data_IF_936328720757
#
_entry.id   IF_936328720757
#
_cell.length_a   1.000
_cell.length_b   1.000
_cell.length_c   1.000
_cell.angle_alpha   90.00
_cell.angle_beta   90.00
_cell.angle_gamma   90.00
#
_symmetry.space_group_name_H-M   'P 1'
#
loop_
_entity.id
_entity.type
_entity.pdbx_description
1 polymer ?
#
# COMPACT_ATOMS: atom_id res chain seq x y z
N UNK A 1 -22.55 35.51 -95.62
CA UNK A 1 -22.71 34.50 -93.80
C UNK A 1 -20.74 33.85 -93.79
N UNK A 2 -19.90 34.76 -92.69
CA UNK A 2 -18.76 34.49 -92.68
C UNK A 2 -18.52 33.63 -91.59
N UNK A 3 -18.34 32.24 -91.67
CA UNK A 3 -18.14 31.30 -90.42
C UNK A 3 -16.57 31.63 -90.69
N UNK A 4 -16.53 32.59 -89.14
CA UNK A 4 -15.20 32.68 -88.49
C UNK A 4 -14.92 31.37 -87.71
N UNK A 5 -13.79 30.48 -88.17
CA UNK A 5 -13.10 29.50 -87.90
C UNK A 5 -12.43 29.78 -86.33
N UNK A 6 -12.70 29.42 -85.18
CA UNK A 6 -11.50 29.90 -84.41
C UNK A 6 -10.67 29.09 -84.10
N UNK A 7 -9.79 29.90 -83.71
CA UNK A 7 -7.82 30.00 -83.93
C UNK A 7 -7.87 28.55 -82.84
N UNK A 8 -7.32 27.44 -83.35
CA UNK A 8 -7.19 26.11 -82.26
C UNK A 8 -5.62 26.93 -81.26
N UNK A 9 -5.07 28.05 -81.61
CA UNK A 9 -4.16 28.34 -80.64
C UNK A 9 -4.87 29.28 -79.25
N UNK A 10 -5.76 29.82 -79.45
CA UNK A 10 -6.66 30.16 -78.47
C UNK A 10 -6.96 29.28 -77.75
N UNK A 11 -7.97 28.28 -77.93
CA UNK A 11 -8.34 27.06 -77.58
C UNK A 11 -7.35 26.70 -76.60
N UNK A 12 -6.44 26.88 -76.72
CA UNK A 12 -4.76 25.76 -75.88
C UNK A 12 -4.68 26.87 -74.84
N UNK A 13 -4.18 28.26 -75.17
CA UNK A 13 -3.85 29.22 -74.23
C UNK A 13 -5.18 29.20 -73.01
N UNK A 14 -6.50 28.81 -73.52
CA UNK A 14 -7.40 29.07 -72.72
C UNK A 14 -7.45 27.88 -71.42
N UNK A 15 -7.03 26.33 -72.37
CA UNK A 15 -7.75 25.38 -71.23
C UNK A 15 -5.62 25.43 -70.65
N UNK A 16 -4.90 26.11 -70.60
CA UNK A 16 -3.56 26.03 -70.01
C UNK A 16 -3.71 26.80 -68.71
N UNK A 17 -4.35 27.97 -68.80
CA UNK A 17 -4.72 28.99 -67.93
C UNK A 17 -5.84 28.72 -67.34
N UNK A 18 -6.37 28.06 -67.56
CA UNK A 18 -7.92 27.23 -67.23
C UNK A 18 -7.15 26.04 -65.69
N UNK A 19 -6.33 25.22 -66.46
CA UNK A 19 -5.14 24.38 -65.76
C UNK A 19 -4.60 24.76 -64.53
N UNK A 20 -3.32 25.86 -64.74
CA UNK A 20 -3.32 26.29 -64.19
C UNK A 20 -3.31 27.08 -62.59
N UNK A 21 -4.81 27.80 -62.72
CA UNK A 21 -5.72 28.34 -62.00
C UNK A 21 -6.55 27.67 -61.42
N UNK A 22 -7.13 25.88 -61.43
CA UNK A 22 -7.66 25.26 -61.10
C UNK A 22 -6.32 24.33 -59.85
N UNK A 23 -5.28 24.45 -60.78
CA UNK A 23 -4.30 23.45 -59.40
C UNK A 23 -3.61 24.58 -58.54
N UNK A 24 -4.06 26.24 -58.86
CA UNK A 24 -3.73 26.98 -57.82
C UNK A 24 -4.85 27.17 -56.59
N UNK A 25 -5.97 26.94 -57.39
CA UNK A 25 -7.45 26.49 -56.48
C UNK A 25 -7.42 25.48 -55.20
N UNK A 26 -7.06 24.60 -55.82
CA UNK A 26 -6.91 23.39 -55.37
C UNK A 26 -5.72 23.09 -54.65
N UNK A 27 -4.17 23.94 -54.48
CA UNK A 27 -3.32 24.03 -53.42
C UNK A 27 -3.68 24.61 -52.56
N UNK A 28 -4.60 26.12 -52.66
CA UNK A 28 -5.04 26.29 -51.86
C UNK A 28 -5.61 26.37 -50.64
N UNK A 29 -7.05 25.27 -51.33
CA UNK A 29 -7.63 24.63 -50.52
C UNK A 29 -7.43 23.35 -49.53
N UNK A 30 -6.47 22.56 -50.05
CA UNK A 30 -5.81 21.72 -49.97
C UNK A 30 -5.10 21.88 -48.41
N UNK A 31 -4.26 23.40 -48.27
CA UNK A 31 -3.58 23.21 -47.69
C UNK A 31 -4.18 23.75 -46.42
N UNK A 32 -5.07 24.46 -45.84
CA UNK A 32 -5.67 24.77 -44.62
C UNK A 32 -6.88 23.51 -44.38
N UNK A 33 -7.75 22.51 -45.23
CA UNK A 33 -7.81 21.34 -45.08
C UNK A 33 -6.47 20.26 -44.02
N UNK A 34 -5.60 20.41 -45.01
CA UNK A 34 -4.56 19.54 -44.15
C UNK A 34 -3.86 19.92 -42.86
N UNK A 35 -3.89 21.60 -42.58
CA UNK A 35 -3.50 22.06 -41.53
C UNK A 35 -4.05 21.76 -40.66
N UNK A 36 -5.77 21.71 -41.21
CA UNK A 36 -7.13 21.63 -40.24
C UNK A 36 -6.90 20.15 -39.35
N UNK A 37 -6.61 19.16 -40.20
CA UNK A 37 -6.64 17.71 -39.94
C UNK A 37 -5.24 17.54 -38.66
N UNK A 38 -3.66 18.28 -39.39
CA UNK A 38 -2.61 18.25 -38.47
C UNK A 38 -3.39 18.85 -37.46
N UNK A 39 -3.66 19.73 -37.34
CA UNK A 39 -3.84 20.51 -36.02
C UNK A 39 -4.67 20.12 -35.39
N UNK A 40 -5.94 19.05 -35.60
CA UNK A 40 -7.10 18.06 -35.15
C UNK A 40 -6.31 17.03 -34.49
N UNK A 41 -5.44 16.33 -35.04
CA UNK A 41 -4.95 15.11 -34.88
C UNK A 41 -3.74 15.48 -33.89
N UNK A 42 -3.16 16.69 -33.89
CA UNK A 42 -2.04 16.90 -32.54
C UNK A 42 -3.07 17.49 -31.31
N UNK A 43 -4.43 17.89 -31.51
CA UNK A 43 -5.36 17.88 -30.39
C UNK A 43 -5.65 17.05 -29.75
N UNK A 44 -6.05 16.25 -30.59
CA UNK A 44 -6.46 14.51 -30.02
C UNK A 44 -5.21 13.74 -29.86
N UNK A 45 -4.26 14.33 -29.81
CA UNK A 45 -2.98 13.47 -28.98
C UNK A 45 -2.97 14.14 -27.66
N UNK A 46 -2.73 15.70 -27.83
CA UNK A 46 -2.77 16.24 -26.36
C UNK A 46 -3.92 15.89 -25.33
N UNK A 47 -4.89 16.32 -26.11
CA UNK A 47 -5.96 15.96 -25.37
C UNK A 47 -6.64 14.45 -24.91
N UNK A 48 -5.71 13.36 -25.32
CA UNK A 48 -6.18 12.00 -25.32
C UNK A 48 -6.00 11.77 -23.53
N UNK A 49 -4.62 12.32 -22.84
CA UNK A 49 -4.78 11.76 -21.44
C UNK A 49 -6.02 12.52 -20.68
N UNK A 50 -5.78 14.11 -20.99
CA UNK A 50 -6.88 15.39 -20.50
C UNK A 50 -8.45 14.26 -20.31
N UNK A 51 -8.53 13.98 -22.00
CA UNK A 51 -10.19 13.34 -21.73
C UNK A 51 -10.21 11.59 -21.20
N UNK A 52 -9.58 11.11 -20.98
CA UNK A 52 -9.42 9.54 -20.11
C UNK A 52 -9.58 9.82 -18.92
N UNK A 53 -8.79 11.03 -18.18
CA UNK A 53 -9.17 11.28 -16.78
C UNK A 53 -10.16 12.32 -16.08
N UNK A 54 -10.53 13.10 -17.40
CA UNK A 54 -11.55 13.55 -16.92
C UNK A 54 -13.31 13.94 -17.30
N UNK A 55 -13.72 12.37 -18.22
CA UNK A 55 -14.65 12.08 -18.89
C UNK A 55 -14.42 10.17 -18.88
N UNK A 56 -13.61 9.58 -19.73
CA UNK A 56 -13.62 8.64 -19.45
C UNK A 56 -13.80 7.58 -18.46
N UNK A 57 -12.64 7.93 -17.37
CA UNK A 57 -12.66 7.51 -16.01
C UNK A 57 -13.65 7.59 -15.06
N UNK A 58 -13.87 9.13 -15.04
CA UNK A 58 -15.41 9.45 -14.10
C UNK A 58 -16.52 8.81 -14.57
N UNK A 59 -16.60 8.56 -15.99
CA UNK A 59 -18.05 7.69 -16.45
C UNK A 59 -17.83 6.29 -16.29
N UNK A 60 -16.82 5.49 -15.63
CA UNK A 60 -17.01 4.29 -15.57
C UNK A 60 -16.47 3.60 -16.83
N UNK A 61 -15.77 4.01 -18.12
CA UNK A 61 -15.98 3.20 -19.98
C UNK A 61 -14.35 3.12 -19.77
N UNK A 62 -13.84 1.58 -19.30
CA UNK A 62 -12.68 1.15 -19.35
C UNK A 62 -12.12 1.27 -20.87
N UNK A 63 -12.95 0.82 -21.75
CA UNK A 63 -12.68 1.04 -23.00
C UNK A 63 -11.60 1.95 -23.59
N UNK A 64 -12.96 3.07 -23.39
CA UNK A 64 -12.51 4.66 -23.93
C UNK A 64 -11.06 4.73 -23.23
N UNK A 65 -11.17 4.69 -22.06
CA UNK A 65 -10.17 4.70 -21.19
C UNK A 65 -8.82 4.38 -21.80
N UNK A 66 -8.78 3.11 -21.67
CA UNK A 66 -7.27 2.60 -22.43
C UNK A 66 -7.20 2.71 -23.40
N UNK A 67 -8.55 3.10 -24.57
CA UNK A 67 -7.99 3.37 -25.98
C UNK A 67 -7.19 4.82 -26.15
N UNK A 68 -7.43 5.91 -25.04
CA UNK A 68 -7.20 7.51 -24.97
C UNK A 68 -5.94 7.34 -24.14
N UNK A 69 -5.75 6.90 -23.29
CA UNK A 69 -4.13 6.27 -22.70
C UNK A 69 -3.47 5.99 -23.89
N UNK A 70 -3.78 4.87 -24.69
CA UNK A 70 -2.91 4.31 -26.08
C UNK A 70 -2.87 5.62 -26.63
N UNK A 71 -3.46 6.23 -27.11
CA UNK A 71 -3.23 7.26 -28.07
C UNK A 71 -2.60 8.57 -27.11
N UNK A 72 -2.45 8.49 -26.05
CA UNK A 72 -1.31 9.44 -25.90
C UNK A 72 0.27 8.82 -25.51
N UNK A 73 0.40 8.33 -26.82
CA UNK A 73 1.91 7.84 -26.95
C UNK A 73 3.14 8.82 -26.55
N UNK A 74 3.31 10.08 -26.99
CA UNK A 74 3.31 11.39 -26.96
C UNK A 74 4.19 11.23 -25.70
N UNK A 75 2.92 11.16 -24.38
CA UNK A 75 3.21 11.00 -23.10
C UNK A 75 3.76 10.34 -22.42
N UNK A 76 3.28 8.73 -22.78
CA UNK A 76 3.77 7.59 -22.04
C UNK A 76 4.94 6.47 -23.19
N UNK A 77 5.02 7.35 -24.13
CA UNK A 77 5.97 6.42 -24.93
C UNK A 77 6.10 5.29 -24.99
N UNK A 78 6.83 4.15 -24.65
CA UNK A 78 6.65 2.52 -24.83
C UNK A 78 5.84 2.32 -23.92
N UNK A 79 5.50 2.97 -21.95
CA UNK A 79 4.67 2.63 -21.35
C UNK A 79 3.15 2.77 -21.93
N UNK A 80 2.48 3.12 -22.70
CA UNK A 80 1.11 3.71 -23.15
C UNK A 80 0.44 2.06 -23.37
N UNK A 81 0.69 1.23 -23.80
CA UNK A 81 -0.49 0.21 -23.51
C UNK A 81 -0.55 -0.54 -22.12
N UNK A 82 0.68 -0.61 -21.47
CA UNK A 82 0.68 -0.43 -19.75
C UNK A 82 -0.35 0.48 -19.30
N UNK A 83 -0.20 1.94 -19.25
CA UNK A 83 -0.93 2.61 -18.59
C UNK A 83 -2.09 2.74 -19.24
N UNK A 84 -2.36 2.18 -20.39
CA UNK A 84 -4.02 1.80 -20.80
C UNK A 84 -4.55 1.06 -19.97
N UNK A 85 -4.06 -0.08 -19.65
CA UNK A 85 -4.16 -1.04 -18.74
C UNK A 85 -4.78 -0.34 -17.59
N UNK A 86 -3.95 0.13 -16.82
CA UNK A 86 -4.43 0.98 -15.57
C UNK A 86 -5.61 1.71 -15.18
N UNK A 87 -5.64 2.56 -16.63
CA UNK A 87 -6.59 3.61 -17.14
C UNK A 87 -7.60 2.88 -17.25
N UNK A 88 -8.13 2.07 -17.85
CA UNK A 88 -9.24 0.18 -17.78
C UNK A 88 -9.49 0.31 -16.28
N UNK A 89 -8.79 -0.14 -15.36
CA UNK A 89 -9.11 -0.45 -14.24
C UNK A 89 -9.37 0.61 -12.83
N UNK A 90 -8.87 1.78 -13.43
CA UNK A 90 -9.12 2.79 -13.13
C UNK A 90 -10.63 3.31 -12.99
N UNK A 91 -11.52 3.20 -14.67
CA UNK A 91 -12.26 3.44 -14.85
C UNK A 91 -13.11 2.26 -14.54
N UNK A 92 -13.17 1.20 -14.18
CA UNK A 92 -13.72 -0.39 -13.72
C UNK A 92 -13.81 0.34 -12.16
N UNK A 93 -12.63 0.97 -11.29
CA UNK A 93 -13.79 1.19 -9.90
C UNK A 93 -14.62 2.43 -10.21
N UNK A 94 -14.82 2.77 -10.78
CA UNK A 94 -15.53 3.97 -11.05
C UNK A 94 -17.01 3.42 -10.87
N UNK A 95 -17.50 2.25 -11.75
CA UNK A 95 -18.79 1.76 -12.39
C UNK A 95 -18.13 0.24 -12.40
N UNK A 96 -18.19 -0.73 -11.26
CA UNK A 96 -18.01 -1.94 -11.60
C UNK A 96 -19.53 -2.58 -12.35
N UNK A 97 -19.35 -3.14 -13.44
CA UNK A 97 -20.42 -4.02 -13.72
C UNK A 97 -19.58 -5.19 -14.79
N UNK A 98 -20.39 -6.55 -14.31
CA UNK A 98 -19.83 -7.76 -14.16
C UNK A 98 -19.17 -7.94 -15.86
N UNK A 99 -19.58 -7.16 -16.79
CA UNK A 99 -19.19 -7.37 -18.10
C UNK A 99 -18.14 -6.71 -18.86
N UNK A 100 -17.52 -5.81 -17.49
CA UNK A 100 -16.06 -5.11 -17.77
C UNK A 100 -15.38 -5.59 -16.81
N UNK A 101 -15.76 -6.31 -15.63
CA UNK A 101 -14.75 -6.72 -15.05
C UNK A 101 -14.01 -8.06 -15.73
N UNK A 102 -15.20 -8.95 -16.10
CA UNK A 102 -14.84 -9.86 -16.96
C UNK A 102 -13.44 -9.09 -17.98
N UNK A 103 -13.96 -8.45 -18.87
CA UNK A 103 -12.82 -8.31 -19.91
C UNK A 103 -11.92 -7.03 -19.67
N UNK A 104 -11.82 -6.62 -17.96
CA UNK A 104 -10.16 -5.81 -17.94
C UNK A 104 -9.40 -7.15 -17.03
N UNK A 105 -10.06 -8.02 -16.62
CA UNK A 105 -10.05 -9.25 -15.82
C UNK A 105 -8.96 -10.40 -17.25
N UNK A 106 -9.78 -10.81 -18.27
CA UNK A 106 -9.07 -11.49 -19.26
C UNK A 106 -7.84 -10.09 -20.27
N UNK A 107 -7.69 -9.02 -19.98
CA UNK A 107 -7.14 -8.31 -20.47
C UNK A 107 -5.67 -8.42 -19.77
N UNK A 108 -5.50 -8.24 -18.22
CA UNK A 108 -4.62 -8.26 -17.52
C UNK A 108 -4.33 -9.66 -17.45
N UNK A 109 -4.97 -10.82 -17.58
CA UNK A 109 -4.57 -12.43 -17.84
C UNK A 109 -3.51 -12.67 -18.92
N UNK A 110 -3.99 -12.19 -20.04
CA UNK A 110 -3.04 -12.16 -21.19
C UNK A 110 -2.00 -11.27 -21.49
N UNK A 111 -1.73 -10.09 -20.68
CA UNK A 111 -0.32 -9.30 -20.36
C UNK A 111 0.31 -10.35 -20.17
N UNK A 112 0.26 -10.87 -18.79
CA UNK A 112 0.89 -11.78 -17.93
C UNK A 112 1.23 -12.74 -18.44
N UNK A 113 0.87 -13.75 -19.79
CA UNK A 113 1.32 -14.55 -20.58
C UNK A 113 2.75 -14.03 -21.26
N UNK A 114 2.68 -12.86 -22.02
CA UNK A 114 3.78 -12.13 -22.54
C UNK A 114 4.59 -11.56 -21.83
N UNK A 115 4.68 -11.14 -20.67
CA UNK A 115 5.23 -10.52 -19.91
C UNK A 115 5.46 -10.30 -18.06
N UNK A 116 7.15 -10.23 -17.86
CA UNK A 116 7.34 -10.32 -16.13
C UNK A 116 6.25 -9.28 -15.43
N UNK A 117 6.17 -9.69 -14.21
CA UNK A 117 5.29 -8.77 -13.68
C UNK A 117 6.17 -7.18 -13.45
N UNK A 118 5.47 -6.08 -13.75
CA UNK A 118 5.80 -4.84 -13.59
C UNK A 118 5.63 -3.94 -12.67
N UNK A 119 5.21 -2.72 -12.02
CA UNK A 119 4.71 -1.95 -10.95
C UNK A 119 3.05 -1.55 -11.78
N UNK A 120 2.92 -1.26 -13.25
CA UNK A 120 1.87 -0.87 -13.76
C UNK A 120 0.97 -2.09 -13.72
N UNK A 121 1.22 -3.16 -13.97
CA UNK A 121 0.40 -4.51 -13.69
C UNK A 121 -0.07 -4.83 -12.61
N UNK A 122 0.48 -4.48 -11.61
CA UNK A 122 0.62 -4.54 -9.95
C UNK A 122 -0.33 -3.32 -9.82
N UNK A 123 -0.34 -2.30 -10.17
CA UNK A 123 -1.51 -1.48 -9.62
C UNK A 123 -2.18 -1.68 -10.20
N UNK A 124 -2.22 -2.21 -11.58
CA UNK A 124 -3.67 -2.18 -13.04
C UNK A 124 -4.43 -3.38 -11.69
N UNK A 125 -3.92 -4.61 -11.38
CA UNK A 125 -4.36 -5.61 -10.63
C UNK A 125 -5.06 -5.36 -9.34
N UNK A 126 -4.29 -4.11 -8.38
CA UNK A 126 -4.74 -3.63 -7.14
C UNK A 126 -5.96 -2.94 -7.20
N UNK A 127 -6.17 -2.31 -8.56
CA UNK A 127 -7.66 -1.40 -8.70
C UNK A 127 -8.27 -2.28 -8.83
N UNK A 128 -8.25 -3.58 -9.97
CA UNK A 128 -9.33 -4.37 -9.73
C UNK A 128 -9.52 -5.45 -9.22
N UNK A 129 -8.74 -5.48 -7.94
CA UNK A 129 -9.22 -6.02 -6.15
C UNK A 129 -10.07 -5.31 -5.99
N UNK A 130 -9.77 -3.51 -5.60
CA UNK A 130 -10.83 -3.01 -5.15
C UNK A 130 -11.95 -2.42 -6.07
N UNK A 131 -11.85 -3.05 -7.03
CA UNK A 131 -13.40 -3.20 -7.98
C UNK A 131 -14.21 -4.21 -7.45
N UNK A 132 -13.75 -5.10 -6.84
CA UNK A 132 -14.20 -6.31 -6.79
C UNK A 132 -14.63 -5.89 -5.21
N UNK A 133 -14.33 -4.89 -4.50
CA UNK A 133 -14.36 -4.94 -2.70
C UNK A 133 -13.85 -5.20 -2.13
N UNK A 134 -12.50 -6.11 -2.93
CA UNK A 134 -11.53 -6.36 -1.61
C UNK A 134 -10.41 -5.46 -1.45
N UNK A 135 -10.82 -4.22 -0.54
CA UNK A 135 -9.56 -3.13 -0.03
C UNK A 135 -8.20 -3.77 0.54
N UNK A 136 -8.49 -4.65 1.04
CA UNK A 136 -7.61 -5.30 1.79
C UNK A 136 -6.25 -5.76 0.58
N UNK A 137 -6.84 -6.72 -0.19
CA UNK A 137 -6.00 -7.23 -1.21
C UNK A 137 -5.13 -6.29 -2.18
N UNK A 138 -6.28 -4.95 -2.75
CA UNK A 138 -5.94 -3.67 -3.28
C UNK A 138 -4.89 -2.65 -2.91
N UNK A 139 -5.12 -2.75 -1.41
CA UNK A 139 -4.04 -2.08 -0.56
C UNK A 139 -2.65 -2.56 -0.44
N UNK A 140 -2.56 -3.82 -0.32
CA UNK A 140 -1.48 -4.98 -0.73
C UNK A 140 -0.97 -4.78 -1.60
N UNK A 141 -1.49 -5.12 -2.11
CA UNK A 141 -1.25 -4.85 -4.19
C UNK A 141 -0.58 -3.64 -4.75
N UNK A 142 -1.03 -2.63 -4.46
CA UNK A 142 -0.60 -1.30 -4.25
C UNK A 142 0.51 -0.60 -3.88
N UNK A 143 0.37 -1.05 -2.39
CA UNK A 143 1.85 -1.01 -1.89
C UNK A 143 2.90 -1.23 -2.03
N UNK A 144 2.47 -2.88 -3.06
CA UNK A 144 4.37 -3.00 -3.58
C UNK A 144 4.47 -2.30 -4.37
N UNK A 145 3.83 -1.15 -4.98
CA UNK A 145 4.64 -0.63 -6.52
C UNK A 145 5.77 0.33 -6.07
N UNK A 146 5.72 0.91 -4.59
CA UNK A 146 6.61 1.59 -4.10
C UNK A 146 8.06 1.18 -4.24
N UNK A 147 7.88 -0.41 -3.79
CA UNK A 147 9.12 -1.42 -4.12
C UNK A 147 9.68 -1.06 -5.33
N UNK A 148 9.60 -0.61 -6.65
CA UNK A 148 9.63 -0.48 -7.84
C UNK A 148 10.77 0.69 -7.86
N UNK A 149 11.45 0.44 -8.59
CA UNK A 149 12.70 1.45 -9.27
C UNK A 149 11.94 2.61 -9.77
N UNK A 150 11.99 4.09 -10.15
CA UNK A 150 11.76 4.59 -10.80
C UNK A 150 12.07 4.73 -12.47
N UNK A 151 13.17 4.61 -12.46
CA UNK A 151 13.86 4.37 -13.91
C UNK A 151 13.34 2.92 -14.44
N UNK A 152 12.03 2.13 -13.81
CA UNK A 152 11.51 0.95 -14.25
C UNK A 152 9.89 0.97 -14.46
N UNK A 153 9.70 2.15 -14.63
CA UNK A 153 7.90 2.37 -14.68
C UNK A 153 7.72 4.20 -14.70
N UNK A 154 6.50 4.34 -15.69
CA UNK A 154 6.57 5.95 -15.34
C UNK A 154 5.58 6.25 -13.90
N UNK A 155 6.63 7.92 -13.75
CA UNK A 155 5.98 8.43 -12.57
C UNK A 155 4.47 8.51 -12.37
N UNK A 156 3.99 8.43 -12.99
CA UNK A 156 2.00 8.14 -12.80
C UNK A 156 1.59 6.96 -12.19
N UNK A 157 2.44 5.89 -12.57
CA UNK A 157 2.28 4.83 -11.56
C UNK A 157 1.94 5.06 -10.16
N UNK A 158 2.90 5.93 -9.89
CA UNK A 158 3.38 5.72 -8.38
C UNK A 158 2.26 7.23 -7.88
N UNK A 159 1.97 8.07 -8.70
CA UNK A 159 1.30 9.09 -7.98
C UNK A 159 -0.34 8.23 -7.90
N UNK A 160 -1.02 7.58 -8.93
CA UNK A 160 -1.92 7.00 -8.81
C UNK A 160 -2.57 5.92 -7.67
N UNK A 161 -0.76 4.86 -7.59
CA UNK A 161 -0.81 4.43 -5.87
C UNK A 161 -0.74 4.92 -5.25
N UNK A 162 0.09 6.24 -4.70
CA UNK A 162 -0.29 7.08 -3.65
C UNK A 162 -1.48 7.06 -3.33
N UNK A 163 -2.04 8.27 -4.35
CA UNK A 163 -3.41 9.13 -4.28
C UNK A 163 -4.28 7.16 -3.26
N UNK A 164 -4.23 6.50 -3.96
CA UNK A 164 -5.49 5.55 -4.37
C UNK A 164 -5.09 5.32 -2.23
N UNK A 165 -3.51 4.42 -2.09
CA UNK A 165 -3.67 4.43 -0.80
C UNK A 165 -3.88 5.62 0.23
N UNK A 166 -3.85 6.85 0.00
CA UNK A 166 -4.44 7.86 0.81
C UNK A 166 -5.77 8.00 1.03
N UNK A 167 -6.60 7.71 -0.40
CA UNK A 167 -7.53 7.94 -0.27
C UNK A 167 -8.06 6.81 0.59
N UNK A 168 -7.79 5.99 0.54
CA UNK A 168 -7.86 4.23 0.72
C UNK A 168 -7.65 4.53 2.73
N UNK A 169 -6.29 4.98 3.24
CA UNK A 169 -6.40 5.30 4.64
C UNK A 169 -7.34 6.19 5.17
N UNK A 170 -7.46 7.06 3.83
CA UNK A 170 -8.45 8.33 5.39
C UNK A 170 -10.27 7.91 4.74
N UNK A 171 -10.78 7.01 4.29
CA UNK A 171 -11.64 6.42 4.19
C UNK A 171 -12.27 5.51 6.05
N UNK A 172 -10.57 4.74 6.21
CA UNK A 172 -10.87 3.88 7.38
C UNK A 172 -10.36 5.01 8.59
N UNK A 173 -10.54 6.40 8.49
CA UNK A 173 -10.38 7.64 9.25
C UNK A 173 -8.89 7.14 9.59
N UNK A 174 -7.72 6.57 9.04
CA UNK A 174 -6.48 5.88 9.43
C UNK A 174 -5.23 7.35 9.32
N UNK A 175 -5.46 8.53 9.55
CA UNK A 175 -4.86 10.01 9.35
C UNK A 175 -3.59 9.87 9.37
N UNK A 176 -2.80 8.88 10.41
CA UNK A 176 -1.34 9.02 10.81
C UNK A 176 -0.81 8.31 9.07
N UNK A 177 -1.48 7.17 8.32
CA UNK A 177 -0.69 7.21 7.43
C UNK A 177 -1.47 7.65 6.70
N UNK A 178 -2.12 8.33 6.61
CA UNK A 178 -2.22 9.91 5.12
C UNK A 178 -1.40 10.87 5.22
N UNK A 179 -0.80 11.05 6.37
CA UNK A 179 0.31 12.83 7.10
C UNK A 179 1.27 11.71 6.28
N UNK A 180 2.15 10.53 6.70
CA UNK A 180 3.57 9.92 6.21
C UNK A 180 2.82 9.62 4.87
N UNK A 181 2.10 9.40 4.14
CA UNK A 181 2.18 8.95 2.12
C UNK A 181 2.03 10.09 1.95
N UNK A 182 1.60 11.31 1.91
CA UNK A 182 1.25 12.74 1.77
C UNK A 182 2.64 13.53 1.89
N UNK A 183 3.68 12.93 2.32
CA UNK A 183 4.86 13.37 2.40
C UNK A 183 5.69 12.97 1.43
N UNK A 184 5.76 12.01 0.79
CA UNK A 184 6.30 11.51 0.38
C UNK A 184 6.69 12.05 -1.34
N UNK A 185 8.32 12.10 -1.85
CA UNK A 185 8.03 12.91 -3.02
C UNK A 185 7.14 12.62 -4.03
N UNK A 186 6.49 11.55 -4.41
CA UNK A 186 5.90 11.30 -6.26
C UNK A 186 4.49 11.58 -5.44
N UNK A 187 3.73 12.09 -4.53
CA UNK A 187 2.16 12.37 -4.54
C UNK A 187 2.26 13.49 -5.60
N UNK A 188 0.56 13.25 -6.09
CA UNK A 188 -0.08 14.19 -6.48
C UNK A 188 -0.40 15.35 -5.51
N UNK A 189 -1.12 16.69 -6.35
CA UNK A 189 -1.51 17.24 -5.49
C UNK A 189 -2.37 17.27 -4.54
N UNK A 190 -3.83 16.52 -5.24
CA UNK A 190 -4.18 16.48 -3.82
C UNK A 190 -3.98 15.20 -2.66
N UNK A 191 -3.07 14.49 -3.20
CA UNK A 191 -1.59 13.71 -2.06
C UNK A 191 -1.81 14.67 -1.06
N UNK A 192 -0.61 15.61 -1.50
CA UNK A 192 0.18 15.99 -0.90
C UNK A 192 -1.31 17.58 0.08
N UNK A 193 -2.03 18.16 -0.69
CA UNK A 193 -2.79 18.58 0.19
C UNK A 193 -3.64 17.76 1.75
N UNK A 194 -3.86 16.64 1.06
CA UNK A 194 -4.51 15.45 2.22
C UNK A 194 -3.57 15.53 3.16
N UNK A 195 -2.36 14.93 2.76
CA UNK A 195 -1.38 14.66 3.78
C UNK A 195 -0.73 16.13 4.97
N UNK A 196 -1.03 17.32 4.62
CA UNK A 196 -1.36 18.24 5.19
C UNK A 196 -2.31 18.83 6.00
N UNK A 197 -3.92 18.61 5.63
CA UNK A 197 -4.47 18.38 6.49
C UNK A 197 -4.41 17.33 7.63
N UNK A 198 -4.13 16.19 7.14
CA UNK A 198 -3.85 15.00 8.04
C UNK A 198 -2.93 15.03 9.35
N UNK A 199 -1.70 15.93 8.50
CA UNK A 199 -0.73 16.53 9.73
C UNK A 199 -1.16 17.35 10.51
N UNK A 200 -2.12 18.45 10.06
CA UNK A 200 -2.86 19.64 10.84
C UNK A 200 -3.91 18.65 11.76
N UNK A 201 -4.50 17.89 11.40
CA UNK A 201 -5.52 17.36 12.36
C UNK A 201 -5.37 16.30 13.28
N UNK A 202 -3.89 15.84 13.01
CA UNK A 202 -3.13 15.52 14.19
C UNK A 202 -2.30 15.83 15.10
N UNK A 203 -1.95 17.23 14.89
CA UNK A 203 -1.27 17.73 15.22
C UNK A 203 0.56 17.46 15.21
N UNK A 204 0.95 16.97 14.03
CA UNK A 204 2.05 16.56 13.54
C UNK A 204 2.91 17.53 13.67
N UNK A 205 2.37 18.45 12.80
CA UNK A 205 3.34 19.69 12.50
C UNK A 205 2.40 20.63 12.37
N UNK A 206 3.04 22.46 12.65
CA UNK A 206 2.29 23.55 12.36
C UNK A 206 2.42 23.75 10.82
N UNK A 207 0.59 23.48 10.75
CA UNK A 207 0.44 24.03 9.23
C UNK A 207 -0.02 25.27 8.96
N UNK A 208 0.00 26.44 8.43
CA UNK A 208 -0.51 27.99 8.86
C UNK A 208 -1.79 27.18 7.86
N UNK A 209 -3.05 28.26 8.18
CA UNK A 209 -3.97 27.73 7.14
C UNK A 209 -4.62 28.39 6.17
N UNK A 210 -3.12 29.41 5.49
CA UNK A 210 -2.98 29.76 4.26
C UNK A 210 -2.75 28.84 3.55
N UNK A 211 -1.81 28.53 3.76
CA UNK A 211 -0.89 27.48 3.06
C UNK A 211 -1.73 26.08 3.13
N UNK A 212 -2.62 25.49 3.73
CA UNK A 212 -3.18 24.87 3.50
C UNK A 212 -4.66 24.74 2.58
N UNK A 213 -5.43 26.15 2.42
CA UNK A 213 -5.67 26.86 1.80
C UNK A 213 -5.48 27.18 0.48
N UNK A 214 -4.30 27.02 0.17
CA UNK A 214 -3.39 27.03 -0.75
C UNK A 214 -3.07 25.93 -1.37
N UNK A 215 -3.20 24.99 -0.43
CA UNK A 215 -2.51 23.28 -1.28
C UNK A 215 -4.27 22.58 -2.20
N UNK A 216 -5.27 23.01 -0.86
CA UNK A 216 -6.42 22.97 -1.39
C UNK A 216 -7.15 23.35 -2.71
N UNK A 217 -6.66 24.79 -2.60
CA UNK A 217 -6.79 25.27 -4.19
C UNK A 217 -6.17 24.67 -5.26
N UNK A 218 -4.70 24.31 -4.73
CA UNK A 218 -3.83 23.92 -6.16
C UNK A 218 -4.38 22.65 -6.55
N UNK A 219 -5.30 21.81 -5.37
CA UNK A 219 -5.26 20.09 -5.94
C UNK A 219 -6.08 19.82 -7.36
N UNK A 220 -6.73 20.83 -7.92
CA UNK A 220 -7.96 20.06 -8.77
C UNK A 220 -9.34 19.56 -8.74
N UNK A 221 -9.04 19.12 -6.95
CA UNK A 221 -10.48 18.81 -6.76
C UNK A 221 -10.96 19.46 -5.47
N UNK A 222 -11.57 20.81 -5.32
CA UNK A 222 -11.59 21.56 -4.22
C UNK A 222 -12.87 20.73 -3.64
N UNK A 223 -14.18 21.12 -4.17
CA UNK A 223 -15.57 20.65 -3.95
C UNK A 223 -15.29 19.20 -2.75
N UNK A 224 -14.68 18.06 -3.55
CA UNK A 224 -14.87 17.02 -2.87
C UNK A 224 -13.77 16.70 -1.52
N UNK A 225 -13.24 17.85 -1.67
CA UNK A 225 -12.23 17.77 -0.41
C UNK A 225 -12.33 18.83 0.81
N UNK A 226 -13.64 19.91 0.50
CA UNK A 226 -14.00 20.91 1.51
C UNK A 226 -14.22 20.68 2.27
N UNK A 227 -15.28 19.06 3.00
CA UNK A 227 -15.14 19.05 3.97
C UNK A 227 -13.50 18.16 4.84
N UNK A 228 -12.93 18.23 4.07
CA UNK A 228 -11.33 17.64 4.97
C UNK A 228 -10.86 19.19 5.09
N UNK A 229 -10.83 19.85 4.58
CA UNK A 229 -10.19 21.16 4.04
C UNK A 229 -10.71 22.01 6.05
N UNK A 230 -12.10 21.77 6.24
CA UNK A 230 -13.23 22.27 7.06
C UNK A 230 -12.97 21.84 8.47
N UNK A 231 -12.52 20.15 8.46
CA UNK A 231 -12.50 19.61 9.69
C UNK A 231 -11.23 19.90 10.13
N UNK A 232 -9.74 20.08 8.95
CA UNK A 232 -8.21 20.60 9.45
C UNK A 232 -8.89 21.99 9.95
N UNK A 233 -9.25 23.12 9.24
CA UNK A 233 -9.41 24.73 9.95
C UNK A 233 -10.20 24.51 11.76
N UNK A 234 -11.01 23.67 11.35
CA UNK A 234 -12.09 23.85 12.79
C UNK A 234 -11.81 23.01 13.80
N UNK A 235 -10.17 22.37 13.83
CA UNK A 235 -9.50 21.92 14.65
C UNK A 235 -8.06 22.92 15.01
N UNK A 236 -8.77 23.79 16.18
CA UNK A 236 -8.14 25.06 16.33
C UNK A 236 -7.14 24.77 17.46
N UNK A 237 -6.28 24.55 17.49
CA UNK A 237 -5.16 24.55 18.59
C UNK A 237 -5.77 24.39 20.22
N UNK A 238 -5.94 22.84 20.24
CA UNK A 238 -6.11 22.26 21.10
C UNK A 238 -5.12 21.13 21.58
N UNK A 239 -4.03 21.42 21.29
CA UNK A 239 -2.90 20.45 21.83
C UNK A 239 -4.19 19.30 22.35
N UNK A 240 -4.02 17.74 21.66
CA UNK A 240 -4.27 16.63 21.96
C UNK A 240 -3.04 16.09 22.70
N UNK A 241 -3.33 17.09 23.82
CA UNK A 241 -2.38 16.39 25.16
C UNK A 241 -2.33 14.37 24.81
N UNK A 242 -0.96 14.22 24.45
CA UNK A 242 -1.49 12.76 24.81
C UNK A 242 -1.35 12.66 26.37
N UNK A 243 -1.15 13.21 27.08
CA UNK A 243 -1.55 13.58 29.00
C UNK A 243 -2.79 13.56 28.89
N UNK A 244 -3.61 13.38 27.74
CA UNK A 244 -5.05 13.37 27.94
C UNK A 244 -6.07 12.25 28.01
N UNK A 245 -5.63 10.96 27.82
CA UNK A 245 -5.37 9.48 28.25
C UNK A 245 -5.88 9.77 29.55
N UNK A 246 -7.07 9.70 29.81
CA UNK A 246 -7.79 9.97 30.95
C UNK A 246 -7.00 8.60 31.98
N UNK A 247 -6.18 8.95 32.47
CA UNK A 247 -6.18 7.65 33.94
C UNK A 247 -7.38 6.53 33.90
N UNK A 248 -7.59 5.56 33.49
CA UNK A 248 -8.48 4.91 34.22
C UNK A 248 -8.67 4.62 35.47
N UNK A 249 -9.74 5.62 36.16
CA UNK A 249 -9.88 5.68 37.57
C UNK A 249 -10.75 4.11 37.74
N UNK A 250 -9.37 4.21 38.82
CA UNK A 250 -10.22 2.28 39.61
C UNK A 250 -10.79 2.76 40.49
N UNK A 251 -11.95 1.76 41.25
CA UNK A 251 -12.71 1.59 42.08
C UNK A 251 -11.19 1.61 43.54
N UNK A 252 -11.14 2.89 44.22
CA UNK A 252 -10.43 2.43 45.38
C UNK A 252 -10.57 1.07 46.35
N UNK A 253 -11.60 0.71 46.76
CA UNK A 253 -11.21 -0.72 46.96
C UNK A 253 -11.91 -2.11 46.33
N UNK A 254 -11.88 -2.05 45.27
CA UNK A 254 -11.91 -3.23 44.01
C UNK A 254 -10.31 -4.12 44.59
N UNK A 255 -10.91 -5.78 44.26
CA UNK A 255 -10.12 -6.36 44.65
C UNK A 255 -9.02 -6.62 43.56
N UNK A 256 -7.56 -6.86 43.70
CA UNK A 256 -6.60 -6.89 42.70
C UNK A 256 -7.03 -8.03 40.92
N UNK A 257 -7.82 -8.66 41.54
CA UNK A 257 -8.79 -9.30 40.37
C UNK A 257 -9.75 -8.25 39.71
N UNK A 258 -10.16 -7.65 40.13
CA UNK A 258 -11.17 -7.01 39.78
C UNK A 258 -10.54 -5.73 38.98
N UNK A 259 -9.64 -5.16 39.87
CA UNK A 259 -8.27 -4.59 39.37
C UNK A 259 -7.86 -4.41 37.81
N UNK A 260 -7.07 -5.86 37.66
CA UNK A 260 -6.79 -6.04 36.56
C UNK A 260 -7.48 -6.79 35.06
N UNK A 261 -8.88 -7.00 35.67
CA UNK A 261 -10.07 -7.08 35.09
C UNK A 261 -10.55 -5.93 34.36
N UNK A 262 -10.71 -4.32 34.81
CA UNK A 262 -11.21 -3.39 34.68
C UNK A 262 -10.33 -2.75 33.89
N UNK A 263 -8.83 -2.86 34.04
CA UNK A 263 -7.97 -2.40 33.57
C UNK A 263 -7.80 -2.58 32.39
N UNK A 264 -7.92 -4.35 31.96
CA UNK A 264 -8.14 -4.93 30.43
C UNK A 264 -9.12 -4.47 29.75
N UNK A 265 -10.34 -4.42 30.65
CA UNK A 265 -11.83 -3.85 29.15
C UNK A 265 -11.00 -2.30 29.50
N UNK A 266 -11.04 -1.38 29.57
CA UNK A 266 -10.54 -0.16 30.17
C UNK A 266 -9.38 0.03 28.52
N UNK A 267 -8.36 -0.68 28.58
CA UNK A 267 -7.35 -0.34 27.28
C UNK A 267 -8.06 -1.78 25.87
N UNK A 268 -8.55 -1.96 26.13
CA UNK A 268 -9.40 -3.06 25.38
C UNK A 268 -10.36 -2.08 24.48
N UNK A 269 -11.14 -1.20 25.49
CA UNK A 269 -12.12 -0.26 24.74
C UNK A 269 -11.53 1.03 24.28
N UNK A 270 -9.77 1.18 24.24
CA UNK A 270 -9.04 2.07 23.76
C UNK A 270 -8.95 1.85 22.76
N UNK A 271 -8.78 2.87 21.49
CA UNK A 271 -8.45 3.00 20.40
C UNK A 271 -6.51 2.71 20.36
N UNK A 272 -6.16 1.78 19.41
CA UNK A 272 -5.04 1.31 19.40
C UNK A 272 -3.69 1.89 19.83
N UNK A 273 -4.03 3.30 18.77
CA UNK A 273 -3.21 3.80 19.49
C UNK A 273 -3.23 5.42 19.54
N UNK A 274 -3.62 4.84 20.87
CA UNK A 274 -3.75 5.58 22.48
C UNK A 274 -3.05 4.68 23.79
N UNK A 275 -3.72 3.32 23.28
CA UNK A 275 -2.87 2.67 24.39
C UNK A 275 -1.00 2.81 24.68
N UNK A 276 -0.90 3.12 25.49
CA UNK A 276 0.21 3.40 25.97
C UNK A 276 1.24 2.13 26.56
N UNK A 277 2.64 2.21 26.57
CA UNK A 277 3.45 1.20 27.16
C UNK A 277 3.39 1.01 28.18
N UNK A 278 3.38 2.43 29.18
CA UNK A 278 3.01 2.59 30.45
C UNK A 278 1.43 1.83 30.98
N UNK A 279 1.07 1.64 29.78
CA UNK A 279 -0.99 1.39 30.53
C UNK A 279 -0.36 -0.58 30.06
N UNK A 280 0.27 -1.39 29.28
CA UNK A 280 -0.14 -2.22 29.26
C UNK A 280 1.33 -2.92 30.44
N UNK A 281 2.74 -2.22 30.83
CA UNK A 281 3.41 -2.46 31.85
C UNK A 281 2.44 -2.69 33.26
N UNK A 282 1.19 -1.92 33.38
CA UNK A 282 0.28 -1.48 34.74
C UNK A 282 -0.37 -2.68 34.40
N UNK A 283 -1.15 -2.99 33.55
CA UNK A 283 -2.11 -4.18 33.45
C UNK A 283 -1.48 -5.48 33.88
N UNK A 284 -0.16 -5.40 33.29
CA UNK A 284 0.59 -6.79 33.62
C UNK A 284 1.01 -6.98 35.20
N UNK A 285 1.83 -5.44 35.74
CA UNK A 285 1.74 -5.72 37.25
C UNK A 285 0.57 -5.87 37.92
N UNK A 286 -1.09 -5.53 37.63
CA UNK A 286 -2.13 -5.39 38.36
C UNK A 286 -2.29 -7.19 37.97
N UNK A 287 -2.15 -7.73 36.97
CA UNK A 287 -2.29 -8.94 36.51
C UNK A 287 -1.19 -9.97 37.93
N UNK A 288 -0.59 -10.04 38.05
CA UNK A 288 0.65 -10.78 38.42
C UNK A 288 0.02 -10.25 40.39
N UNK A 289 -0.63 -9.44 40.75
CA UNK A 289 -0.84 -9.22 42.00
C UNK A 289 -2.53 -10.20 41.94
N UNK A 290 -2.95 -9.87 41.08
CA UNK A 290 -4.58 -10.76 40.76
C UNK A 290 -4.16 -11.95 40.90
N UNK A 291 -2.96 -12.48 40.10
CA UNK A 291 -2.46 -14.14 40.24
C UNK A 291 -2.24 -14.72 41.73
N UNK A 292 -1.19 -13.96 42.54
CA UNK A 292 -0.72 -14.37 43.43
C UNK A 292 -1.79 -14.31 44.79
N UNK A 293 -2.70 -13.54 44.39
CA UNK A 293 -4.33 -13.56 45.47
C UNK A 293 -5.36 -14.61 44.72
N UNK A 294 -5.51 -14.58 44.05
CA UNK A 294 -6.05 -16.27 43.66
C UNK A 294 -5.69 -17.35 43.75
N UNK A 295 -4.27 -17.39 43.16
CA UNK A 295 -3.64 -18.73 44.00
C UNK A 295 -3.85 -18.90 45.49
N UNK A 296 -3.69 -17.85 46.33
CA UNK A 296 -3.79 -17.85 47.61
C UNK A 296 -5.02 -18.33 48.13
N UNK A 297 -6.26 -17.98 47.41
CA UNK A 297 -7.22 -18.05 48.02
C UNK A 297 -8.04 -19.18 47.54
N UNK A 298 -7.52 -19.64 46.27
CA UNK A 298 -7.96 -20.80 45.20
C UNK A 298 -7.26 -22.04 46.42
N UNK A 299 -5.95 -21.58 46.61
CA UNK A 299 -5.17 -23.17 47.38
C UNK A 299 -5.96 -23.26 49.18
N UNK A 300 -6.22 -21.85 49.39
CA UNK A 300 -6.95 -22.60 50.81
C UNK A 300 -8.56 -23.16 50.83
N UNK A 301 -9.53 -22.33 49.60
CA UNK A 301 -10.58 -22.80 49.74
C UNK A 301 -10.71 -24.70 49.37
N UNK A 302 -9.49 -25.23 48.14
CA UNK A 302 -9.33 -26.57 47.83
C UNK A 302 -9.24 -26.95 49.03
N UNK A 303 -7.97 -26.95 49.94
CA UNK A 303 -8.00 -27.76 51.04
C UNK A 303 -9.02 -27.44 51.98
N UNK A 304 -10.37 -26.87 52.03
CA UNK A 304 -10.82 -26.94 52.95
C UNK A 304 -12.16 -27.80 51.80
N UNK A 305 -11.95 -27.75 50.68
CA UNK A 305 -13.10 -29.01 50.13
C UNK A 305 -12.44 -30.11 50.14
N UNK A 306 -11.05 -30.43 50.47
CA UNK A 306 -10.52 -31.84 50.22
C UNK A 306 -10.01 -31.98 48.88
N UNK A 307 -9.54 -30.87 48.15
CA UNK A 307 -9.08 -30.95 46.48
C UNK A 307 -7.90 -30.68 46.94
N UNK A 308 -6.62 -31.52 46.11
CA UNK A 308 -5.53 -31.10 46.56
C UNK A 308 -4.93 -30.13 45.15
N UNK A 309 -5.38 -30.41 43.83
CA UNK A 309 -4.80 -29.83 42.71
C UNK A 309 -5.59 -28.79 42.31
N UNK A 310 -4.85 -27.64 42.18
CA UNK A 310 -5.97 -26.40 41.98
C UNK A 310 -4.60 -25.62 40.37
N UNK A 311 -3.84 -25.88 40.45
CA UNK A 311 -2.82 -25.90 39.71
C UNK A 311 -3.67 -25.33 37.92
N UNK A 312 -4.03 -26.52 37.59
CA UNK A 312 -5.18 -26.36 35.93
C UNK A 312 -5.71 -25.10 36.18
N UNK A 313 -6.70 -24.91 37.32
CA UNK A 313 -7.06 -23.77 37.45
C UNK A 313 -6.70 -22.10 37.33
N UNK A 314 -5.49 -21.92 38.04
CA UNK A 314 -4.80 -21.08 38.06
C UNK A 314 -4.17 -20.63 36.65
N UNK A 315 -3.49 -21.70 36.17
CA UNK A 315 -2.66 -21.67 35.14
C UNK A 315 -3.64 -21.22 33.68
N UNK A 316 -5.24 -22.12 34.06
CA UNK A 316 -5.63 -21.51 32.81
C UNK A 316 -6.26 -20.21 32.92
N UNK A 317 -6.40 -19.21 34.01
CA UNK A 317 -6.34 -17.55 34.18
C UNK A 317 -5.19 -17.18 34.27
N UNK A 318 -3.85 -17.53 33.98
CA UNK A 318 -2.74 -17.14 33.61
C UNK A 318 -2.50 -17.44 32.40
N UNK A 319 -2.80 -18.03 31.52
CA UNK A 319 -2.70 -18.33 29.99
C UNK A 319 -3.82 -17.48 29.28
N UNK A 320 -5.65 -16.84 29.65
CA UNK A 320 -6.11 -16.14 29.39
C UNK A 320 -5.62 -14.92 29.76
N UNK A 321 -4.41 -14.30 30.71
CA UNK A 321 -3.79 -12.78 31.25
C UNK A 321 -3.27 -12.86 30.30
N UNK A 322 -2.36 -13.86 29.75
CA UNK A 322 -1.05 -13.96 29.11
C UNK A 322 -1.94 -13.87 27.22
N UNK A 323 -2.66 -14.48 27.09
CA UNK A 323 -3.65 -14.03 25.71
C UNK A 323 -4.07 -12.71 25.62
N UNK A 324 -4.40 -12.48 26.26
CA UNK A 324 -5.17 -10.82 26.45
C UNK A 324 -4.00 -9.65 26.56
N UNK A 325 -2.96 -9.81 27.30
CA UNK A 325 -1.71 -8.70 26.98
C UNK A 325 -1.02 -9.27 25.62
N UNK A 326 -0.85 -10.38 25.18
CA UNK A 326 -1.05 -10.81 23.38
C UNK A 326 -1.35 -10.30 22.46
N UNK A 327 -2.64 -10.27 22.97
CA UNK A 327 -3.61 -9.85 21.70
C UNK A 327 -3.36 -7.72 21.66
N UNK A 328 -3.45 -7.49 22.86
CA UNK A 328 -3.45 -6.36 23.48
C UNK A 328 -2.07 -5.45 22.94
N UNK A 329 -0.98 -6.04 23.20
CA UNK A 329 0.57 -5.72 22.52
C UNK A 329 0.71 -5.40 21.02
N UNK A 330 -0.13 -6.79 20.45
CA UNK A 330 -0.16 -7.00 18.85
C UNK A 330 -1.26 -5.69 18.53
N UNK A 331 -2.48 -5.64 18.87
CA UNK A 331 -3.13 -4.61 18.38
C UNK A 331 -2.64 -3.30 17.98
N UNK A 332 -1.44 -2.92 19.60
CA UNK A 332 -1.31 -1.40 19.60
C UNK A 332 0.16 -1.58 19.12
N UNK A 333 0.83 -2.69 18.43
CA UNK A 333 2.32 -2.77 17.99
C UNK A 333 3.06 -2.52 18.98
N UNK A 334 2.99 -2.65 20.27
CA UNK A 334 3.72 -2.89 21.35
C UNK A 334 5.12 -4.05 21.38
N UNK A 335 6.02 -3.48 21.82
CA UNK A 335 7.42 -4.71 22.18
C UNK A 335 7.29 -5.17 23.51
N UNK A 336 6.49 -5.95 23.41
CA UNK A 336 6.26 -6.98 25.21
C UNK A 336 7.80 -7.22 25.94
N UNK A 337 9.03 -7.09 24.96
CA UNK A 337 10.76 -7.76 25.19
C UNK A 337 10.65 -6.63 26.04
N UNK A 338 10.70 -5.20 25.58
CA UNK A 338 11.19 -4.03 26.05
C UNK A 338 9.83 -4.03 27.44
N UNK A 339 9.29 -4.38 27.29
CA UNK A 339 8.00 -3.86 28.56
C UNK A 339 8.37 -4.34 29.76
N UNK A 340 8.76 -5.90 28.97
CA UNK A 340 9.52 -6.98 30.44
C UNK A 340 10.16 -6.66 31.53
N UNK A 341 11.15 -5.80 31.09
CA UNK A 341 12.61 -5.68 31.26
C UNK A 341 11.95 -4.25 32.04
N UNK A 342 11.05 -3.76 32.10
CA UNK A 342 10.47 -2.49 33.07
C UNK A 342 10.39 -2.52 34.45
N UNK A 343 11.37 -1.82 35.16
CA UNK A 343 11.49 -1.68 36.64
C UNK A 343 10.16 -1.13 37.03
N UNK A 344 8.80 -1.71 38.27
CA UNK A 344 9.28 -3.24 38.52
C UNK A 344 8.59 -3.98 37.64
N UNK A 345 9.39 -5.36 37.47
CA UNK A 345 9.17 -6.83 36.58
C UNK A 345 8.23 -7.05 37.10
N UNK A 346 7.21 -7.60 35.33
CA UNK A 346 5.79 -8.33 35.88
C UNK A 346 6.28 -9.78 35.16
N UNK A 347 6.05 -11.09 35.67
CA UNK A 347 6.08 -12.14 35.77
C UNK A 347 5.34 -12.73 34.46
N UNK A 348 4.28 -11.77 34.58
CA UNK A 348 3.45 -11.85 33.49
C UNK A 348 3.70 -12.04 32.04
N UNK A 349 3.78 -10.62 32.14
CA UNK A 349 4.76 -9.53 31.04
C UNK A 349 5.70 -10.10 30.00
N UNK A 350 6.47 -10.80 31.30
CA UNK A 350 7.87 -11.50 30.79
C UNK A 350 7.39 -13.17 29.91
N UNK A 351 6.18 -13.64 31.00
CA UNK A 351 6.35 -14.74 30.14
C UNK A 351 5.09 -15.22 28.81
N UNK A 352 4.77 -13.73 28.50
CA UNK A 352 3.19 -12.93 27.27
C UNK A 352 4.37 -12.88 26.51
N UNK A 353 5.36 -11.98 26.66
CA UNK A 353 6.62 -11.75 25.79
C UNK A 353 7.01 -12.63 24.78
N UNK A 354 7.47 -13.80 25.88
CA UNK A 354 7.84 -15.05 25.56
C UNK A 354 7.06 -15.60 23.97
N UNK A 355 5.84 -15.30 24.78
CA UNK A 355 4.35 -16.41 23.48
C UNK A 355 4.73 -15.56 22.82
N UNK A 356 4.30 -14.34 22.39
CA UNK A 356 4.29 -13.59 21.50
C UNK A 356 5.47 -13.77 20.64
N UNK A 357 6.79 -13.21 21.07
CA UNK A 357 7.90 -14.05 20.43
C UNK A 357 8.43 -15.53 19.65
N UNK A 358 7.54 -16.65 20.42
CA UNK A 358 7.32 -17.70 19.71
C UNK A 358 7.01 -17.84 18.34
N UNK A 359 5.50 -17.24 18.82
CA UNK A 359 4.24 -17.54 18.19
C UNK A 359 4.38 -16.68 16.71
N UNK A 360 5.17 -15.58 16.76
CA UNK A 360 5.74 -14.80 15.54
C UNK A 360 6.63 -15.66 14.70
N UNK A 361 7.62 -16.12 15.38
CA UNK A 361 8.88 -16.82 14.68
C UNK A 361 8.37 -18.23 14.35
N UNK A 362 7.38 -18.82 14.95
CA UNK A 362 6.79 -20.06 14.06
C UNK A 362 5.83 -19.69 12.85
N UNK A 363 5.38 -18.68 12.83
CA UNK A 363 4.45 -18.52 12.00
C UNK A 363 5.31 -18.00 10.92
N UNK A 364 6.47 -16.94 10.81
CA UNK A 364 7.38 -16.81 9.64
C UNK A 364 7.95 -18.36 8.95
N UNK A 365 8.58 -18.87 10.27
CA UNK A 365 9.33 -20.14 9.76
C UNK A 365 8.48 -21.47 8.97
N UNK A 366 6.95 -21.10 9.26
CA UNK A 366 6.01 -21.86 8.66
C UNK A 366 5.89 -21.33 7.70
N UNK A 367 5.89 -20.43 7.30
CA UNK A 367 5.64 -19.69 5.63
C UNK A 367 6.93 -20.15 5.06
N UNK A 368 7.94 -19.62 5.48
CA UNK A 368 9.38 -20.11 4.72
C UNK A 368 9.78 -21.66 4.30
N UNK A 369 9.25 -22.56 5.64
CA UNK A 369 9.06 -23.81 4.95
C UNK A 369 8.31 -24.32 4.50
N UNK A 370 7.23 -23.89 4.11
CA UNK A 370 5.94 -24.24 2.80
C UNK A 370 6.60 -23.88 1.58
N UNK A 371 7.29 -22.24 1.77
CA UNK A 371 8.08 -21.80 0.48
C UNK A 371 9.07 -22.57 -0.28
N UNK A 372 10.10 -22.90 0.90
CA UNK A 372 11.12 -23.77 0.46
C UNK A 372 10.38 -25.34 0.45
N UNK A 373 9.59 -25.75 0.31
CA UNK A 373 9.03 -27.33 0.00
C UNK A 373 8.46 -27.24 -1.26
N UNK A 374 7.64 -26.02 -1.51
CA UNK A 374 7.46 -25.69 -2.90
C UNK A 374 8.13 -25.58 -3.66
N UNK A 375 9.16 -25.07 -3.23
CA UNK A 375 10.81 -24.91 -4.35
C UNK A 375 11.32 -26.01 -4.78
N UNK A 376 11.17 -27.09 -3.53
CA UNK A 376 12.41 -27.77 -3.88
C UNK A 376 11.54 -29.25 -4.69
N UNK A 377 9.87 -28.86 -4.56
CA UNK A 377 8.90 -29.34 -5.71
C UNK A 377 9.38 -28.62 -7.11
N UNK A 378 9.55 -27.52 -7.52
CA UNK A 378 9.95 -26.85 -8.83
C UNK A 378 8.35 -26.29 -8.89
N UNK A 379 7.46 -26.14 -8.12
CA UNK A 379 5.89 -25.61 -8.28
C UNK A 379 5.95 -23.93 -8.77
N UNK A 380 5.39 -24.16 -9.86
CA UNK A 380 5.29 -22.51 -9.98
C UNK A 380 4.00 -22.16 -9.60
N UNK A 381 4.08 -20.71 -9.20
CA UNK A 381 2.39 -20.05 -9.01
C UNK A 381 2.40 -19.08 -10.73
N UNK A 382 1.21 -18.63 -10.48
CA UNK A 382 1.10 -17.57 -11.32
C UNK A 382 1.86 -16.06 -11.10
N UNK A 383 2.46 -15.35 -12.03
CA UNK A 383 3.31 -14.01 -11.46
C UNK A 383 2.90 -13.51 -9.88
N UNK A 384 1.11 -12.98 -10.84
CA UNK A 384 1.07 -12.65 -9.30
C UNK A 384 0.26 -12.75 -7.96
N UNK A 385 0.62 -14.02 -7.66
CA UNK A 385 0.87 -15.39 -6.82
C UNK A 385 1.81 -15.73 -6.17
N UNK A 386 2.78 -15.26 -7.26
CA UNK A 386 4.51 -15.26 -6.80
C UNK A 386 4.69 -13.66 -5.93
N UNK A 387 3.71 -12.93 -6.29
CA UNK A 387 4.21 -11.53 -5.20
C UNK A 387 3.56 -11.79 -4.15
N UNK A 388 2.27 -12.48 -4.15
CA UNK A 388 1.50 -12.45 -2.90
C UNK A 388 1.92 -13.46 -1.80
N UNK A 389 2.64 -14.22 -2.51
CA UNK A 389 3.38 -15.65 -1.28
C UNK A 389 4.46 -14.91 -0.54
N UNK A 390 5.35 -13.89 -1.56
CA UNK A 390 6.09 -12.75 -0.69
C UNK A 390 5.96 -11.71 -0.39
N UNK A 391 4.83 -10.92 -0.45
CA UNK A 391 3.79 -9.66 0.59
C UNK A 391 3.73 -10.54 1.42
N UNK A 392 3.04 -11.42 1.61
CA UNK A 392 2.92 -11.75 2.63
C UNK A 392 3.79 -12.45 3.89
N UNK A 393 4.82 -13.11 3.19
CA UNK A 393 5.93 -13.54 4.40
C UNK A 393 6.71 -12.27 4.35
N UNK A 394 6.94 -11.07 3.65
CA UNK A 394 7.50 -9.51 4.01
C UNK A 394 6.98 -9.49 5.03
N UNK A 395 5.39 -9.28 5.30
CA UNK A 395 4.56 -8.80 6.14
C UNK A 395 4.61 -9.39 7.33
N UNK A 396 4.97 -10.91 7.14
CA UNK A 396 4.84 -11.26 9.03
C UNK A 396 6.19 -10.90 9.30
N UNK A 397 7.28 -11.04 8.29
CA UNK A 397 8.57 -10.80 8.94
C UNK A 397 8.85 -9.08 9.58
N UNK A 398 8.28 -8.08 8.59
CA UNK A 398 8.17 -6.98 9.22
C UNK A 398 7.63 -6.54 10.50
N UNK A 399 6.71 -7.27 10.51
CA UNK A 399 5.45 -7.18 12.24
C UNK A 399 6.30 -8.04 13.23
N UNK A 400 7.11 -8.95 12.57
CA UNK A 400 8.08 -9.73 13.93
C UNK A 400 9.05 -8.51 13.99
N UNK A 401 9.58 -8.29 13.42
CA UNK A 401 10.92 -7.11 13.27
C UNK A 401 10.55 -6.39 13.92
N UNK A 402 9.69 -5.29 13.54
CA UNK A 402 9.06 -4.22 14.38
C UNK A 402 8.30 -4.70 15.70
N UNK A 403 7.95 -5.73 16.22
CA UNK A 403 7.25 -5.91 17.75
C UNK A 403 8.93 -6.86 18.43
N UNK A 404 9.49 -7.48 17.54
CA UNK A 404 10.69 -7.81 18.35
C UNK A 404 12.01 -7.29 18.33
N UNK A 405 11.98 -6.11 17.47
CA UNK A 405 12.71 -5.80 17.58
C UNK A 405 14.37 -6.06 17.02
N UNK A 406 15.43 -5.76 17.59
CA UNK A 406 16.96 -5.76 16.71
C UNK A 406 17.02 -7.10 17.65
N UNK A 407 16.83 -7.94 18.26
CA UNK A 407 17.38 -9.03 19.03
C UNK A 407 16.33 -9.90 18.59
N UNK A 408 15.24 -9.88 18.27
CA UNK A 408 14.13 -10.97 17.30
C UNK A 408 14.44 -10.65 15.86
N UNK A 409 15.27 -9.65 15.53
CA UNK A 409 15.66 -9.98 14.10
C UNK A 409 17.11 -10.30 13.54
N UNK A 410 17.78 -10.78 14.73
CA UNK A 410 19.09 -11.18 14.97
C UNK A 410 18.90 -12.94 14.85
N UNK A 411 17.82 -13.48 15.82
CA UNK A 411 17.74 -14.64 15.51
C UNK A 411 16.54 -15.13 14.12
N UNK A 412 15.68 -14.34 13.76
CA UNK A 412 14.82 -14.97 12.35
C UNK A 412 15.70 -14.85 11.37
N UNK A 413 16.26 -13.32 10.78
CA UNK A 413 16.83 -13.18 9.74
C UNK A 413 17.98 -14.50 9.08
N UNK A 414 18.61 -15.14 10.08
CA UNK A 414 19.06 -16.21 9.48
C UNK A 414 18.53 -17.30 8.87
N UNK A 415 17.55 -17.66 9.86
CA UNK A 415 16.35 -18.70 9.68
C UNK A 415 15.58 -19.20 8.36
N UNK A 416 15.42 -17.36 8.22
CA UNK A 416 14.71 -17.15 6.32
C UNK A 416 15.74 -16.99 5.18
N UNK A 417 16.84 -16.45 5.25
CA UNK A 417 17.48 -15.81 4.73
C UNK A 417 17.94 -16.69 3.64
N UNK A 418 18.47 -17.62 4.15
CA UNK A 418 18.90 -18.74 2.63
C UNK A 418 17.78 -19.29 2.08
N UNK A 419 16.34 -19.33 2.46
CA UNK A 419 15.14 -19.98 1.82
C UNK A 419 14.68 -19.42 0.55
N UNK A 420 14.84 -17.38 0.98
CA UNK A 420 14.49 -16.72 0.58
C UNK A 420 15.55 -16.03 -0.66
N UNK A 421 16.33 -15.89 -0.24
CA UNK A 421 17.75 -15.75 -1.73
C UNK A 421 17.78 -16.61 -2.62
N UNK A 422 17.43 -18.52 -2.35
CA UNK A 422 17.32 -19.52 -2.90
C UNK A 422 16.08 -19.19 -3.78
N UNK A 423 14.75 -18.59 -3.07
CA UNK A 423 13.29 -18.11 -4.19
C UNK A 423 13.93 -17.24 -4.77
N UNK A 424 14.66 -16.21 -4.55
CA UNK A 424 14.75 -15.24 -5.51
C UNK A 424 15.53 -15.46 -6.84
N UNK A 425 16.84 -16.21 -6.23
CA UNK A 425 18.01 -16.83 -7.44
C UNK A 425 16.36 -17.24 -8.33
N UNK A 426 15.34 -18.62 -7.79
CA UNK A 426 15.07 -19.45 -8.79
C UNK A 426 13.59 -18.65 -9.24
N UNK A 427 13.49 -17.38 -8.86
CA UNK A 427 12.40 -16.51 -9.93
C UNK A 427 13.53 -15.88 -10.54
N UNK A 428 14.76 -15.46 -10.42
CA UNK A 428 15.14 -14.51 -11.51
C UNK A 428 15.68 -15.90 -12.67
N UNK A 429 15.93 -16.94 -12.16
CA UNK A 429 16.91 -17.56 -13.53
C UNK A 429 16.02 -18.66 -13.78
N UNK A 430 15.14 -18.77 -13.54
CA UNK A 430 13.99 -20.12 -13.84
C UNK A 430 12.97 -19.28 -14.39
N UNK A 431 12.66 -18.35 -13.99
CA UNK A 431 10.78 -17.46 -13.76
C UNK A 431 11.22 -16.48 -15.07
N UNK A 432 12.66 -15.97 -15.15
CA UNK A 432 12.74 -14.42 -15.53
C UNK A 432 12.17 -13.71 -14.87
N UNK A 433 11.60 -13.31 -13.57
CA UNK A 433 10.66 -12.58 -13.10
C UNK A 433 11.84 -11.52 -12.08
N UNK A 434 12.62 -11.31 -12.67
CA UNK A 434 13.68 -10.60 -12.29
C UNK A 434 13.13 -9.42 -11.08
N UNK A 435 12.18 -8.88 -11.46
CA UNK A 435 12.01 -7.39 -10.74
C UNK A 435 11.38 -7.87 -9.21
N UNK A 436 10.64 -9.17 -9.07
CA UNK A 436 10.60 -9.30 -7.50
C UNK A 436 11.40 -10.19 -7.51
N UNK A 437 12.45 -11.08 -7.94
CA UNK A 437 13.77 -11.09 -7.24
C UNK A 437 14.62 -9.63 -6.78
N UNK A 438 14.44 -9.26 -7.73
CA UNK A 438 14.97 -7.49 -7.33
C UNK A 438 14.87 -7.00 -6.07
N UNK A 439 13.66 -6.88 -6.23
CA UNK A 439 12.76 -6.53 -4.68
C UNK A 439 13.30 -7.16 -3.66
N UNK A 440 12.91 -8.93 -3.56
CA UNK A 440 13.92 -9.76 -1.85
C UNK A 440 15.22 -9.82 -1.94
N UNK A 441 15.70 -8.90 -2.78
CA UNK A 441 17.51 -9.40 -2.56
C UNK A 441 17.35 -7.97 -1.90
N UNK A 442 17.30 -6.47 -2.69
CA UNK A 442 16.91 -5.28 -1.72
C UNK A 442 16.32 -5.37 -0.62
N UNK A 443 15.15 -5.92 0.15
CA UNK A 443 15.00 -6.17 1.47
C UNK A 443 16.22 -7.05 2.31
N UNK A 444 15.89 -8.01 1.64
CA UNK A 444 17.29 -9.51 2.46
C UNK A 444 18.99 -8.05 2.36
N UNK A 445 19.56 -6.99 1.99
CA UNK A 445 20.44 -5.93 2.09
C UNK A 445 19.97 -5.56 2.66
N UNK A 446 19.08 -4.76 2.78
CA UNK A 446 18.05 -3.94 4.06
C UNK A 446 18.64 -4.70 5.16
N UNK A 447 18.20 -5.78 5.37
CA UNK A 447 18.00 -6.45 6.67
C UNK A 447 19.40 -6.80 7.44
N UNK A 448 19.53 -6.89 6.38
CA UNK A 448 21.62 -7.80 6.63
C UNK A 448 22.46 -7.01 6.76
N UNK A 449 22.19 -5.12 6.62
CA UNK A 449 22.83 -4.36 7.01
C UNK A 449 22.44 -4.03 8.04
N UNK A 450 21.04 -3.92 8.39
CA UNK A 450 20.45 -3.47 10.23
C UNK A 450 21.21 -4.12 10.94
N UNK A 451 21.62 -5.41 10.30
CA UNK A 451 22.31 -6.28 11.29
C UNK A 451 23.71 -6.55 11.30
N UNK A 452 24.43 -5.67 10.52
CA UNK A 452 26.07 -5.71 10.06
C UNK A 452 26.32 -7.02 9.71
N UNK A 453 25.64 -8.01 9.01
CA UNK A 453 26.21 -9.22 8.45
C UNK A 453 27.01 -8.97 7.15
N UNK A 454 28.78 -8.92 7.49
CA UNK A 454 29.80 -8.72 6.28
C UNK A 454 29.25 -9.89 4.99
N UNK A 455 28.44 -10.71 5.36
CA UNK A 455 28.84 -12.13 4.44
C UNK A 455 27.27 -11.85 3.49
N UNK A 456 26.24 -11.59 4.42
CA UNK A 456 24.86 -11.15 3.45
C UNK A 456 24.91 -10.37 2.63
N UNK A 457 25.58 -9.04 3.00
CA UNK A 457 25.68 -7.97 2.39
C UNK A 457 26.60 -7.93 1.31
N UNK A 458 27.62 -8.50 1.15
CA UNK A 458 28.02 -8.74 -0.17
C UNK A 458 27.28 -9.66 -1.14
N UNK A 459 26.93 -10.69 -0.82
CA UNK A 459 26.03 -11.48 -1.57
C UNK A 459 24.95 -10.57 -1.71
N UNK A 460 23.96 -10.16 -1.13
CA UNK A 460 23.14 -9.64 -1.64
C UNK A 460 23.30 -8.32 -2.65
N UNK A 461 24.23 -7.51 -2.78
CA UNK A 461 25.10 -6.55 -3.16
C UNK A 461 24.98 -7.01 -4.94
N UNK A 462 25.71 -7.86 -4.61
CA UNK A 462 26.00 -8.68 -6.01
C UNK A 462 25.03 -9.16 -6.73
N UNK A 463 23.53 -9.68 -5.92
CA UNK A 463 22.35 -9.87 -6.35
C UNK A 463 21.36 -9.29 -7.24
N UNK A 464 21.15 -8.05 -6.02
CA UNK A 464 20.65 -6.94 -6.29
C UNK A 464 20.86 -6.36 -7.77
N UNK A 465 22.05 -6.08 -7.59
CA UNK A 465 22.95 -5.97 -9.02
C UNK A 465 22.96 -6.39 -10.48
N UNK A 466 22.89 -7.96 -10.23
CA UNK A 466 22.41 -8.77 -11.36
C UNK A 466 21.04 -8.75 -11.66
N UNK A 467 19.98 -8.14 -11.01
CA UNK A 467 18.76 -8.12 -11.37
C UNK A 467 18.13 -7.14 -11.43
N UNK A 468 19.28 -5.95 -11.36
CA UNK A 468 18.56 -4.31 -11.83
C UNK A 468 18.64 -4.26 -13.95
N UNK A 469 18.93 -5.52 -14.34
CA UNK A 469 18.72 -4.95 -15.96
C UNK A 469 17.68 -5.97 -16.51
#
# INVERSE_FOLDING_TARGET
MIILRPDPARARGAVLLAAIAFSGVISSALLPLMAMVVHLLVLAIFAAWPLARGLAIPLGMPRAARFLTKLATLRYGVFADDMGRVAAAWALLRRPTDGNRDRVEDMLISAEAHKPLDATQLLARGLMSAARGDATSARRTISAVETFSASSTHEDVFRIASDYLIAEAASRGDWRIVAKLGREPRRSRPGRFMGLAAARILELEPVSDGALRWAWLTSGAPMSLEPILDRALTRLVGTVDASAAEPVELPVEASPLSTAMMLELALVRRAPGLVLAADVARLGRAWDRALGEVRTETSRRARDLGVYDVEPIVAGLEEDARRGLVALAERSKLDLGALSAQDPPSRTLEEAARVQRNSTLEALETQVRALRRRLDQKRSLPAIDEWREWDSIHATAEAAFEVGGLSLRRVAFPSIHVDLCAYAVWLANERKERRLAHVIFSWLLIQARALDDAEAIRLQERNASATMG
#
